data_IF_105288500389
#
_entry.id   IF_105288500389
#
_cell.length_a   1.000
_cell.length_b   1.000
_cell.length_c   1.000
_cell.angle_alpha   90.00
_cell.angle_beta   90.00
_cell.angle_gamma   90.00
#
_symmetry.space_group_name_H-M   'P 1'
#
loop_
_entity.id
_entity.type
_entity.pdbx_description
1 polymer ?
#
# COMPACT_ATOMS: atom_id res chain seq x y z
N UNK A 1 -14.90 32.45 -10.68
CA UNK A 1 -14.13 31.29 -10.51
C UNK A 1 -14.85 29.43 -10.68
N UNK A 2 -14.51 29.48 -11.98
CA UNK A 2 -15.11 28.12 -12.02
C UNK A 2 -13.64 27.19 -11.28
N UNK A 3 -14.00 26.53 -10.26
CA UNK A 3 -13.55 25.38 -9.92
C UNK A 3 -13.66 24.23 -10.87
N UNK A 4 -12.16 23.74 -11.65
CA UNK A 4 -12.58 22.23 -12.05
C UNK A 4 -12.82 20.92 -11.08
N UNK A 5 -14.28 20.90 -10.92
CA UNK A 5 -14.53 19.93 -10.75
C UNK A 5 -14.22 18.52 -11.34
N UNK A 6 -12.81 17.78 -10.55
CA UNK A 6 -12.18 16.69 -11.25
C UNK A 6 -13.82 15.41 -11.52
N UNK A 7 -13.66 14.62 -12.30
CA UNK A 7 -15.13 13.82 -12.47
C UNK A 7 -14.59 12.05 -11.70
N UNK A 8 -13.83 12.08 -11.22
CA UNK A 8 -13.44 11.44 -10.01
C UNK A 8 -13.23 11.95 -8.68
N UNK A 9 -13.93 11.94 -7.72
CA UNK A 9 -13.63 11.90 -6.04
C UNK A 9 -13.70 10.06 -6.07
N UNK A 10 -12.20 9.84 -6.81
CA UNK A 10 -11.71 8.57 -5.95
C UNK A 10 -11.29 8.90 -5.27
N UNK A 11 -12.24 8.07 -4.01
CA UNK A 11 -12.40 8.03 -2.60
C UNK A 11 -10.98 7.80 -2.18
N UNK A 12 -9.45 8.25 -1.45
CA UNK A 12 -7.90 7.90 -1.07
C UNK A 12 -8.28 6.53 -0.47
N UNK A 13 -9.48 6.34 0.45
CA UNK A 13 -9.86 4.90 0.71
C UNK A 13 -10.41 3.92 -0.43
N UNK A 14 -10.69 4.08 -1.14
CA UNK A 14 -11.16 3.06 -2.02
C UNK A 14 -10.06 2.66 -3.15
N UNK A 15 -9.14 3.52 -3.09
CA UNK A 15 -7.84 3.30 -3.97
C UNK A 15 -7.12 3.12 -2.99
N UNK A 16 -7.18 2.51 -1.23
CA UNK A 16 -6.07 2.13 -0.84
C UNK A 16 -6.61 0.72 -0.81
N UNK A 17 -8.18 0.68 -0.45
CA UNK A 17 -8.90 -0.72 -0.42
C UNK A 17 -8.35 -1.64 -1.73
N UNK A 18 -8.37 -1.06 -2.62
CA UNK A 18 -8.38 -1.98 -4.17
C UNK A 18 -6.66 -2.36 -4.11
N UNK A 19 -5.75 -1.41 -3.97
CA UNK A 19 -3.88 -1.57 -3.73
C UNK A 19 -3.93 -2.90 -2.93
N UNK A 20 -4.49 -2.81 -1.69
CA UNK A 20 -4.69 -3.88 -0.49
C UNK A 20 -5.03 -4.72 -1.06
N UNK A 21 -6.29 -5.27 -1.95
CA UNK A 21 -7.11 -6.60 -2.58
C UNK A 21 -5.86 -7.14 -3.38
N UNK A 22 -4.26 -6.13 -4.18
CA UNK A 22 -3.56 -6.48 -4.90
C UNK A 22 -2.04 -6.92 -4.37
N UNK A 23 -2.14 -6.12 -3.60
CA UNK A 23 -1.06 -6.44 -2.43
C UNK A 23 -1.17 -8.03 -1.43
N UNK A 24 -0.56 -9.20 -1.81
CA UNK A 24 -0.92 -10.44 -1.38
C UNK A 24 0.30 -10.82 -0.84
N UNK A 25 0.61 -9.96 0.54
CA UNK A 25 1.89 -10.51 1.40
C UNK A 25 0.96 -11.77 2.48
N UNK A 26 1.90 -12.55 2.88
CA UNK A 26 1.87 -14.05 3.25
C UNK A 26 2.02 -13.72 4.48
N UNK A 27 1.08 -14.29 5.77
CA UNK A 27 0.81 -14.49 7.03
C UNK A 27 0.43 -13.27 7.93
N UNK A 28 0.26 -13.68 9.45
CA UNK A 28 -0.45 -12.62 9.90
C UNK A 28 -0.18 -10.79 9.67
N UNK A 29 0.92 -11.01 9.87
CA UNK A 29 1.66 -9.49 9.99
C UNK A 29 1.41 -9.01 8.24
N UNK A 30 1.02 -10.16 7.13
CA UNK A 30 1.11 -9.07 5.86
C UNK A 30 0.14 -8.15 5.81
N UNK A 31 -1.01 -8.09 6.03
CA UNK A 31 -2.19 -7.55 5.91
C UNK A 31 -1.56 -6.08 6.65
N UNK A 32 -1.16 -5.81 7.75
CA UNK A 32 -0.64 -4.79 8.51
C UNK A 32 0.99 -3.86 7.74
N UNK A 33 1.93 -4.81 6.91
CA UNK A 33 2.81 -4.64 5.95
C UNK A 33 2.27 -3.90 4.48
N UNK A 34 0.88 -4.31 4.00
CA UNK A 34 0.65 -3.76 3.05
C UNK A 34 0.17 -2.62 3.15
N UNK A 35 -0.94 -2.13 3.96
CA UNK A 35 -1.58 -1.18 4.88
C UNK A 35 -0.62 -0.37 5.21
N UNK A 36 0.65 -0.66 6.04
CA UNK A 36 1.96 0.75 5.78
C UNK A 36 2.52 0.96 4.72
N UNK A 37 2.59 -0.17 3.98
CA UNK A 37 3.24 0.74 2.13
C UNK A 37 1.99 1.52 1.73
N UNK A 38 0.86 0.79 1.19
CA UNK A 38 -0.14 1.84 0.36
C UNK A 38 -0.37 3.02 1.83
N UNK A 39 -0.36 3.16 2.59
CA UNK A 39 -0.27 4.49 3.02
C UNK A 39 0.59 5.54 3.25
N UNK A 40 1.63 5.12 3.22
CA UNK A 40 2.98 5.11 2.78
C UNK A 40 3.08 6.30 1.46
N UNK A 41 2.78 5.09 0.39
CA UNK A 41 2.23 5.80 -0.71
C UNK A 41 1.25 6.67 -1.08
N UNK A 42 0.07 6.45 -0.17
CA UNK A 42 -0.99 7.50 -0.85
C UNK A 42 -0.70 8.67 -0.24
N UNK A 43 0.51 8.66 0.81
CA UNK A 43 0.33 10.15 1.91
C UNK A 43 1.87 10.68 1.48
N UNK A 44 2.27 9.88 0.34
CA UNK A 44 3.89 10.61 0.40
C UNK A 44 4.48 10.54 1.61
N UNK A 45 4.66 9.47 2.16
CA UNK A 45 5.29 9.86 3.64
C UNK A 45 5.95 8.56 4.07
N UNK A 46 6.82 8.57 4.27
CA UNK A 46 8.17 7.39 5.00
C UNK A 46 7.03 6.24 5.49
N UNK A 47 8.10 5.10 5.03
CA UNK A 47 7.65 3.58 5.98
C UNK A 47 7.58 3.94 7.67
N UNK A 48 8.69 4.62 7.87
CA UNK A 48 9.05 4.98 9.41
C UNK A 48 7.91 5.47 10.06
N UNK A 49 7.43 6.37 9.73
CA UNK A 49 6.06 7.41 9.94
C UNK A 49 4.98 6.74 9.96
N UNK A 50 4.71 5.97 9.10
CA UNK A 50 3.48 5.30 9.02
C UNK A 50 3.40 3.62 9.60
N UNK A 51 4.56 3.18 9.83
CA UNK A 51 4.62 1.72 10.12
C UNK A 51 4.34 1.22 11.95
N UNK A 52 4.41 2.73 12.25
CA UNK A 52 4.02 2.94 13.66
C UNK A 52 1.97 2.98 13.94
N UNK A 53 1.38 3.51 13.12
CA UNK A 53 0.13 3.45 13.45
C UNK A 53 -0.42 2.40 12.91
N UNK A 54 0.31 1.17 12.28
CA UNK A 54 -0.40 0.09 11.95
C UNK A 54 0.65 -1.26 13.07
N UNK A 55 1.21 -0.83 13.94
CA UNK A 55 1.90 -1.68 14.95
C UNK A 55 2.61 -2.51 14.46
N UNK A 56 3.05 -2.28 13.40
CA UNK A 56 4.73 -2.98 12.45
C UNK A 56 5.70 -2.10 13.07
N UNK A 57 6.82 -2.88 12.96
CA UNK A 57 8.27 -2.24 12.70
C UNK A 57 8.76 -1.99 11.30
N UNK A 58 9.72 -0.73 11.35
CA UNK A 58 9.73 -0.75 9.45
C UNK A 58 10.71 -1.49 9.26
N UNK A 59 11.75 -2.39 9.92
CA UNK A 59 12.15 -3.31 9.72
C UNK A 59 11.24 -4.40 8.91
N UNK A 60 10.27 -4.95 9.83
CA UNK A 60 9.64 -6.01 9.13
C UNK A 60 8.91 -5.58 7.99
N UNK A 61 8.69 -4.49 7.95
CA UNK A 61 8.32 -4.00 6.32
C UNK A 61 9.04 -4.36 5.43
N UNK A 62 10.54 -4.07 5.53
CA UNK A 62 11.68 -4.00 4.58
C UNK A 62 11.67 -5.78 4.51
N UNK A 63 11.88 -6.71 5.32
CA UNK A 63 11.87 -7.80 5.25
C UNK A 63 10.96 -8.51 4.41
N UNK A 64 9.72 -8.20 4.72
CA UNK A 64 8.64 -8.63 3.63
C UNK A 64 8.67 -8.37 2.23
N UNK A 65 9.47 -6.84 2.13
CA UNK A 65 9.50 -6.52 0.63
C UNK A 65 10.43 -7.22 0.17
N UNK A 66 11.57 -7.09 0.82
CA UNK A 66 13.02 -8.12 0.71
C UNK A 66 12.70 -9.24 0.06
N UNK A 67 11.75 -10.36 1.26
CA UNK A 67 11.38 -11.32 1.30
C UNK A 67 10.25 -11.93 0.01
N UNK A 68 9.10 -10.79 -0.08
CA UNK A 68 8.37 -11.22 -0.75
C UNK A 68 7.43 -10.18 -1.74
N UNK A 69 8.72 -8.88 -1.84
CA UNK A 69 7.99 -7.70 -2.70
C UNK A 69 8.17 -7.78 -4.37
N UNK A 70 9.02 -8.61 -4.73
CA UNK A 70 9.41 -8.98 -6.68
C UNK A 70 7.86 -9.72 -6.27
N UNK A 71 7.50 -10.85 -6.01
CA UNK A 71 6.39 -11.59 -6.37
C UNK A 71 5.24 -11.03 -6.22
N UNK A 72 4.92 -9.57 -5.21
CA UNK A 72 4.14 -8.53 -5.43
C UNK A 72 3.59 -7.71 -6.41
N UNK A 73 5.06 -7.65 -6.56
CA UNK A 73 5.14 -6.82 -7.40
C UNK A 73 4.79 -7.10 -9.17
N UNK A 74 5.12 -8.33 -9.11
CA UNK A 74 4.47 -9.01 -10.73
C UNK A 74 3.59 -9.79 -10.53
N UNK A 75 3.17 -10.43 -9.50
CA UNK A 75 1.53 -9.90 -9.82
C UNK A 75 0.55 -9.05 -10.04
N UNK A 76 0.89 -7.67 -8.88
CA UNK A 76 0.53 -6.49 -9.57
C UNK A 76 0.34 -5.89 -11.19
N UNK A 77 1.42 -6.36 -11.73
CA UNK A 77 1.60 -5.91 -12.88
C UNK A 77 0.96 -6.98 -14.00
N UNK A 78 1.07 -7.87 -13.67
CA UNK A 78 0.36 -8.74 -14.28
C UNK A 78 -1.40 -8.82 -14.03
N UNK A 79 -1.93 -8.28 -13.12
CA UNK A 79 -3.26 -7.67 -12.68
C UNK A 79 -3.62 -6.56 -14.02
N UNK A 80 -2.84 -5.39 -13.85
CA UNK A 80 -2.69 -4.51 -14.68
C UNK A 80 -2.71 -4.25 -16.16
N UNK A 81 -1.97 -5.12 -16.74
CA UNK A 81 -2.03 -6.26 -17.83
C UNK A 81 -3.25 -6.17 -18.80
#
# INVERSE_FOLDING_TARGET
MVTPVLPHQNNVQQIGYKLLSMLNFKGKRGEEVARTLISACLWNDSVESKSRAYGVSPQTVRNYVEEQGVEVIEKLLEQVR
#
